data_IF_811339812921
#
_entry.id   IF_811339812921
#
_cell.length_a   1.000
_cell.length_b   1.000
_cell.length_c   1.000
_cell.angle_alpha   90.00
_cell.angle_beta   90.00
_cell.angle_gamma   90.00
#
_symmetry.space_group_name_H-M   'P 1'
#
loop_
_entity.id
_entity.type
_entity.pdbx_description
1 polymer ?
#
# COMPACT_ATOMS: atom_id res chain seq x y z
N UNK A 1 22.11 30.92 4.53
CA UNK A 1 22.01 29.61 4.62
C UNK A 1 21.04 29.03 4.87
N UNK A 2 19.53 29.58 5.01
CA UNK A 2 18.62 29.13 5.37
C UNK A 2 17.47 29.05 4.32
N UNK A 3 18.03 29.02 3.15
CA UNK A 3 16.57 29.20 1.74
C UNK A 3 17.08 28.15 0.96
N UNK A 4 17.75 27.66 1.25
CA UNK A 4 18.32 26.02 0.27
C UNK A 4 17.73 24.69 0.43
N UNK A 5 17.46 25.13 2.00
CA UNK A 5 16.62 23.37 2.49
C UNK A 5 15.21 23.49 1.95
N UNK A 6 14.64 24.63 2.28
CA UNK A 6 13.45 24.81 1.85
C UNK A 6 12.81 24.23 0.18
N UNK A 7 14.04 24.70 -0.59
CA UNK A 7 13.95 23.67 -2.26
C UNK A 7 14.03 22.46 -2.67
N UNK A 8 14.75 21.52 -1.69
CA UNK A 8 15.10 20.45 -1.88
C UNK A 8 13.90 19.93 -1.17
N UNK A 9 13.33 19.56 -0.57
CA UNK A 9 11.30 19.51 -0.08
C UNK A 9 10.41 19.47 -0.80
N UNK A 10 10.65 20.71 -1.41
CA UNK A 10 9.34 20.96 -2.80
C UNK A 10 10.18 20.01 -4.21
N UNK A 11 11.01 19.47 -4.19
CA UNK A 11 11.53 18.85 -5.86
C UNK A 11 10.58 17.21 -5.43
N UNK A 12 10.60 16.73 -3.95
CA UNK A 12 10.33 15.50 -3.99
C UNK A 12 8.44 14.92 -4.24
N UNK A 13 8.28 16.39 -3.59
CA UNK A 13 6.43 16.53 -3.56
C UNK A 13 5.93 16.71 -5.80
N UNK A 14 5.94 15.43 -6.00
CA UNK A 14 5.45 15.47 -7.54
C UNK A 14 4.20 16.39 -7.25
N UNK A 15 3.61 17.79 -7.82
CA UNK A 15 2.67 18.36 -7.52
C UNK A 15 2.02 18.10 -8.44
N UNK A 16 0.66 17.41 -8.07
CA UNK A 16 -0.95 18.19 -8.84
C UNK A 16 -0.72 19.65 -9.26
N UNK A 17 -0.91 19.83 -10.10
CA UNK A 17 -1.71 21.50 -10.33
C UNK A 17 -2.09 22.42 -9.39
N UNK A 18 -2.60 21.32 -7.81
CA UNK A 18 -3.06 22.09 -6.79
C UNK A 18 -1.97 22.21 -5.37
N UNK A 19 -0.94 21.32 -5.67
CA UNK A 19 -0.02 20.68 -4.65
C UNK A 19 -0.44 20.20 -3.47
N UNK A 20 -1.77 19.22 -4.03
CA UNK A 20 -2.13 18.30 -3.10
C UNK A 20 -1.56 16.90 -3.76
N UNK A 21 -1.17 15.78 -2.44
CA UNK A 21 -0.77 14.48 -2.64
C UNK A 21 -1.71 13.69 -2.96
N UNK A 22 -2.00 13.03 -4.18
CA UNK A 22 -2.62 12.14 -4.65
C UNK A 22 -1.74 10.71 -4.81
N UNK A 23 -2.33 9.66 -4.09
CA UNK A 23 -1.45 8.19 -4.06
C UNK A 23 -2.27 7.01 -4.38
N UNK A 24 -2.38 6.62 -5.67
CA UNK A 24 -2.57 5.43 -5.66
C UNK A 24 -1.88 4.34 -4.97
N UNK A 25 -2.12 2.64 -4.46
CA UNK A 25 -1.62 2.07 -4.09
C UNK A 25 -2.58 0.57 -4.88
N UNK A 26 -1.56 0.31 -5.88
CA UNK A 26 -0.72 -1.22 -6.57
C UNK A 26 -1.09 -2.21 -6.07
N UNK A 27 -1.97 -2.48 -5.14
CA UNK A 27 -1.72 -4.04 -3.73
C UNK A 27 -1.92 -5.47 -4.62
N UNK A 28 -0.33 -5.64 -5.07
CA UNK A 28 -0.42 -6.89 -5.33
C UNK A 28 -0.79 -7.45 -7.02
N UNK A 29 -1.45 -8.22 -7.30
CA UNK A 29 -1.84 -9.18 -8.60
C UNK A 29 -2.73 -8.63 -9.62
N UNK A 30 -2.88 -7.54 -9.67
CA UNK A 30 -4.17 -6.80 -10.29
C UNK A 30 -4.39 -6.41 -11.55
N UNK A 31 -2.71 -6.85 -12.07
CA UNK A 31 -2.46 -6.66 -13.60
C UNK A 31 -2.87 -8.11 -13.42
N UNK A 32 -2.21 -9.11 -13.50
CA UNK A 32 -2.33 -10.42 -13.77
C UNK A 32 -3.95 -11.07 -13.18
N UNK A 33 -4.48 -10.29 -12.88
CA UNK A 33 -6.34 -10.35 -12.06
C UNK A 33 -7.34 -10.22 -13.39
N UNK A 34 -6.68 -9.19 -13.59
CA UNK A 34 -7.07 -8.21 -14.72
C UNK A 34 -7.98 -8.49 -16.07
N UNK A 35 -9.48 -8.02 -16.31
CA UNK A 35 -9.75 -8.54 -17.56
C UNK A 35 -8.58 -8.72 -19.14
N UNK A 36 -7.31 -7.95 -18.97
CA UNK A 36 -6.53 -7.99 -19.93
C UNK A 36 -6.17 -9.67 -20.24
N UNK A 37 -6.06 -10.06 -21.36
CA UNK A 37 -5.81 -11.55 -21.48
C UNK A 37 -4.39 -11.84 -21.65
N UNK A 38 -4.47 -13.06 -21.88
CA UNK A 38 -3.07 -13.89 -21.82
C UNK A 38 -2.13 -13.24 -22.98
N UNK A 39 -2.48 -12.97 -23.96
CA UNK A 39 -1.48 -11.93 -25.20
C UNK A 39 -0.94 -10.49 -24.43
N UNK A 40 -1.39 -10.47 -23.77
CA UNK A 40 -1.03 -9.26 -22.56
C UNK A 40 -0.21 -9.01 -21.52
N UNK A 41 0.34 -10.22 -21.13
CA UNK A 41 0.63 -10.82 -20.22
C UNK A 41 2.46 -10.54 -20.84
N UNK A 42 2.72 -9.19 -20.71
CA UNK A 42 4.19 -8.70 -21.06
C UNK A 42 4.32 -7.05 -20.75
N UNK A 43 5.24 -6.97 -21.31
CA UNK A 43 5.58 -5.71 -20.69
C UNK A 43 5.06 -4.50 -21.40
N UNK A 44 4.57 -4.49 -22.44
CA UNK A 44 3.94 -3.62 -23.38
C UNK A 44 2.17 -3.43 -22.33
N UNK A 45 1.44 -4.27 -22.69
CA UNK A 45 0.27 -4.60 -21.92
C UNK A 45 0.26 -4.15 -20.24
N UNK A 46 1.78 -4.08 -19.68
CA UNK A 46 1.58 -3.53 -18.08
C UNK A 46 2.10 -2.01 -18.54
N UNK A 47 2.62 -1.59 -19.09
CA UNK A 47 2.73 -0.28 -19.66
C UNK A 47 1.27 0.57 -19.63
N UNK A 48 0.90 -0.38 -21.02
CA UNK A 48 -0.74 0.12 -20.94
C UNK A 48 -1.96 0.26 -20.10
N UNK A 49 -1.83 -1.05 -18.87
CA UNK A 49 -2.35 -1.21 -17.65
C UNK A 49 -2.23 0.21 -16.38
N UNK A 50 -0.67 0.43 -16.87
CA UNK A 50 -0.04 1.47 -15.63
C UNK A 50 -0.88 3.16 -16.74
N UNK A 51 -1.08 2.88 -18.17
CA UNK A 51 -0.98 4.21 -18.76
C UNK A 51 -2.57 4.38 -18.45
N UNK A 52 -3.66 3.13 -18.21
CA UNK A 52 -4.93 3.52 -18.14
C UNK A 52 -4.94 4.20 -16.67
N UNK A 53 -4.36 4.28 -15.73
CA UNK A 53 -4.53 4.61 -14.22
C UNK A 53 -4.20 5.72 -14.37
N UNK A 54 -3.31 6.41 -14.73
CA UNK A 54 -2.18 7.77 -14.55
C UNK A 54 -2.15 8.28 -16.16
N UNK A 55 -2.73 7.84 -17.13
CA UNK A 55 -2.99 8.72 -18.20
C UNK A 55 -3.57 10.09 -18.37
N UNK A 56 -4.25 10.25 -17.33
CA UNK A 56 -4.90 11.98 -17.01
C UNK A 56 -4.12 12.38 -16.03
N UNK A 57 -3.00 12.09 -15.22
CA UNK A 57 -2.78 13.14 -14.16
C UNK A 57 -2.85 13.20 -13.15
N UNK A 58 -3.69 12.56 -12.84
CA UNK A 58 -4.41 12.77 -11.46
C UNK A 58 -4.00 12.40 -9.92
N UNK A 59 -2.49 11.61 -10.54
CA UNK A 59 -1.85 10.94 -9.35
C UNK A 59 -0.27 11.29 -9.36
N UNK A 60 0.34 11.70 -7.83
CA UNK A 60 1.72 12.13 -7.57
C UNK A 60 2.76 10.96 -7.10
N UNK A 61 2.15 10.20 -6.76
CA UNK A 61 2.93 8.81 -6.04
C UNK A 61 1.92 7.64 -6.61
N UNK A 62 2.53 6.86 -7.11
CA UNK A 62 1.75 5.41 -7.61
C UNK A 62 2.98 4.27 -6.40
N UNK A 63 2.34 3.29 -5.81
CA UNK A 63 2.56 2.57 -4.96
C UNK A 63 2.19 1.10 -5.16
N UNK A 64 3.74 0.47 -5.75
CA UNK A 64 3.51 -0.81 -6.27
C UNK A 64 3.82 -1.43 -5.02
N UNK A 65 3.04 -3.01 -5.33
CA UNK A 65 3.29 -3.78 -4.21
C UNK A 65 4.18 -5.24 -4.64
N UNK A 66 5.48 -5.33 -4.44
CA UNK A 66 6.40 -6.48 -4.80
C UNK A 66 6.05 -7.57 -4.66
N UNK A 67 5.32 -8.15 -3.31
CA UNK A 67 5.00 -9.13 -2.73
C UNK A 67 4.45 -9.08 -1.23
N UNK A 68 3.84 -10.02 -1.36
CA UNK A 68 3.16 -10.58 0.21
C UNK A 68 3.55 -11.46 1.12
N UNK A 69 3.10 -12.33 0.41
CA UNK A 69 3.58 -13.47 1.46
C UNK A 69 4.34 -14.25 0.25
N UNK A 70 4.08 -14.06 -1.31
CA UNK A 70 5.07 -14.53 -2.15
C UNK A 70 5.68 -13.34 -2.71
N UNK A 71 6.19 -13.16 -4.07
CA UNK A 71 6.58 -12.17 -4.73
C UNK A 71 6.15 -12.42 -6.04
N UNK A 72 5.77 -10.97 -6.85
CA UNK A 72 5.57 -10.83 -8.11
C UNK A 72 6.38 -11.47 -9.18
N UNK A 73 7.85 -11.03 -8.97
CA UNK A 73 9.09 -10.78 -9.58
C UNK A 73 10.14 -11.97 -9.18
N UNK A 74 10.79 -12.25 -9.73
CA UNK A 74 11.67 -13.50 -8.92
C UNK A 74 12.84 -12.23 -8.22
N UNK A 75 13.18 -12.89 -6.97
CA UNK A 75 13.71 -12.99 -5.92
C UNK A 75 14.91 -13.91 -5.53
N UNK A 76 15.78 -13.67 -5.03
CA UNK A 76 16.32 -14.38 -3.89
C UNK A 76 16.36 -14.78 -2.83
N UNK A 77 15.57 -14.07 -2.44
CA UNK A 77 14.98 -13.77 -0.84
C UNK A 77 13.93 -14.35 -0.62
N UNK A 78 13.19 -14.04 -1.02
CA UNK A 78 11.66 -14.26 -0.99
C UNK A 78 11.00 -15.57 -2.38
N UNK A 79 10.18 -16.29 -1.95
CA UNK A 79 9.49 -17.12 -3.02
C UNK A 79 8.63 -16.12 -4.24
N UNK A 80 9.17 -17.26 -5.30
CA UNK A 80 8.07 -16.08 -6.39
C UNK A 80 6.75 -17.11 -6.19
N UNK A 81 5.67 -16.06 -6.83
CA UNK A 81 4.09 -16.61 -6.61
C UNK A 81 4.09 -17.87 -7.50
N UNK A 82 4.67 -18.51 -8.32
CA UNK A 82 5.17 -19.64 -9.04
C UNK A 82 5.54 -20.93 -8.28
N UNK A 83 6.31 -20.48 -7.23
CA UNK A 83 7.24 -21.39 -6.80
C UNK A 83 6.58 -22.72 -6.53
N UNK A 84 5.52 -22.53 -6.10
CA UNK A 84 4.51 -23.76 -5.72
C UNK A 84 4.03 -24.67 -7.02
N UNK A 85 3.95 -24.34 -8.07
CA UNK A 85 3.58 -24.30 -9.39
C UNK A 85 3.63 -26.53 -9.18
N UNK A 86 2.96 -27.49 -9.73
CA UNK A 86 2.84 -28.55 -9.98
C UNK A 86 3.49 -29.30 -8.36
N UNK A 87 3.32 -28.77 -7.14
CA UNK A 87 3.30 -29.28 -6.04
C UNK A 87 1.95 -30.09 -5.88
N UNK A 88 1.84 -31.35 -5.80
CA UNK A 88 0.40 -32.21 -5.37
C UNK A 88 -0.48 -30.99 -4.18
N UNK A 89 -2.43 -31.11 -4.44
CA UNK A 89 -2.53 -30.25 -3.84
C UNK A 89 -2.86 -29.42 -3.38
N UNK A 90 -1.70 -28.50 -4.50
CA UNK A 90 -1.68 -27.08 -4.42
C UNK A 90 -2.79 -26.23 -5.95
N UNK A 91 -3.55 -26.03 -5.80
CA UNK A 91 -4.39 -25.44 -7.02
C UNK A 91 -4.09 -24.29 -7.80
N UNK A 92 -3.92 -25.14 -9.02
CA UNK A 92 -3.69 -23.83 -10.39
C UNK A 92 -4.08 -22.54 -10.25
N UNK A 93 -3.54 -21.50 -10.13
CA UNK A 93 -4.17 -19.98 -9.85
C UNK A 93 -3.30 -19.27 -10.98
N UNK A 94 -4.48 -18.36 -11.63
CA UNK A 94 -4.31 -17.70 -13.08
C UNK A 94 -3.46 -16.76 -12.16
N UNK A 95 -3.62 -16.18 -11.34
CA UNK A 95 -2.67 -15.27 -10.84
C UNK A 95 -0.62 -15.84 -10.90
N UNK A 96 -0.35 -17.15 -10.40
CA UNK A 96 0.61 -17.88 -10.55
C UNK A 96 1.50 -18.01 -11.87
N UNK A 97 0.18 -18.41 -12.64
CA UNK A 97 0.54 -18.74 -14.25
C UNK A 97 0.74 -17.65 -15.34
N UNK A 98 -0.14 -16.48 -15.02
CA UNK A 98 0.59 -15.34 -15.54
C UNK A 98 1.55 -14.66 -14.49
N UNK A 99 1.78 -14.54 -13.55
CA UNK A 99 3.14 -13.92 -13.24
C UNK A 99 4.28 -14.94 -13.80
N UNK A 100 4.23 -16.29 -13.78
CA UNK A 100 5.31 -17.43 -14.48
C UNK A 100 5.18 -16.92 -15.73
N UNK A 101 4.60 -16.79 -16.36
CA UNK A 101 4.30 -16.38 -18.27
C UNK A 101 4.74 -14.93 -18.31
N UNK A 102 5.11 -13.77 -17.12
CA UNK A 102 5.87 -12.53 -17.28
C UNK A 102 7.10 -12.71 -17.22
N UNK A 103 7.58 -13.70 -16.21
CA UNK A 103 8.85 -14.10 -16.10
C UNK A 103 9.59 -15.10 -16.88
N UNK A 104 8.87 -15.90 -17.57
CA UNK A 104 9.12 -16.27 -18.32
C UNK A 104 9.65 -15.89 -20.00
N UNK A 105 8.87 -14.83 -20.04
CA UNK A 105 8.75 -14.08 -20.79
C UNK A 105 10.04 -12.79 -21.09
N UNK A 106 10.81 -12.92 -19.76
CA UNK A 106 12.14 -11.76 -19.56
C UNK A 106 11.69 -10.70 -18.92
N UNK A 107 10.24 -10.53 -18.49
CA UNK A 107 9.73 -9.18 -18.12
C UNK A 107 9.99 -9.10 -16.92
N UNK A 108 10.92 -8.19 -16.03
CA UNK A 108 10.46 -7.36 -14.65
C UNK A 108 9.75 -6.57 -14.81
N UNK A 109 8.44 -7.07 -13.82
CA UNK A 109 7.88 -6.41 -13.66
C UNK A 109 7.55 -5.06 -13.25
N UNK A 110 8.49 -4.99 -11.75
CA UNK A 110 8.54 -3.73 -11.22
C UNK A 110 9.59 -2.93 -11.91
N UNK A 111 10.69 -3.27 -12.41
CA UNK A 111 10.96 -2.45 -13.57
C UNK A 111 10.36 -1.97 -14.61
N UNK A 112 9.38 -2.75 -15.25
CA UNK A 112 8.53 -2.10 -16.14
C UNK A 112 7.53 -0.95 -15.75
N UNK A 113 7.06 -1.53 -14.23
CA UNK A 113 6.06 -0.43 -13.65
C UNK A 113 7.15 0.82 -13.51
N UNK A 114 7.82 0.79 -12.43
CA UNK A 114 8.61 1.80 -12.21
C UNK A 114 9.11 3.19 -13.55
N UNK A 115 9.32 2.14 -14.65
CA UNK A 115 9.81 3.27 -16.20
C UNK A 115 8.35 3.85 -16.62
N UNK A 116 7.22 2.62 -16.58
CA UNK A 116 5.68 3.23 -16.79
C UNK A 116 5.39 4.68 -15.97
N UNK A 117 5.56 4.37 -14.46
CA UNK A 117 4.71 5.52 -13.84
C UNK A 117 5.79 6.51 -14.05
N UNK A 118 7.35 6.51 -14.37
CA UNK A 118 8.25 7.37 -14.46
C UNK A 118 7.95 8.56 -15.42
N UNK A 119 7.16 7.52 -16.64
CA UNK A 119 7.37 8.45 -18.11
C UNK A 119 5.90 9.25 -17.47
N UNK A 120 5.08 8.99 -16.87
CA UNK A 120 3.60 9.85 -16.19
C UNK A 120 4.25 11.27 -15.92
N UNK A 121 5.55 11.37 -15.18
CA UNK A 121 6.21 12.03 -14.39
C UNK A 121 5.69 11.97 -12.65
N UNK A 122 5.32 10.65 -12.27
CA UNK A 122 4.70 10.50 -11.18
C UNK A 122 5.77 9.67 -10.20
N UNK A 123 6.06 9.85 -8.96
CA UNK A 123 6.40 9.00 -7.98
C UNK A 123 6.73 7.72 -7.66
N UNK A 124 7.05 6.95 -8.02
CA UNK A 124 7.27 5.14 -8.01
C UNK A 124 7.75 5.20 -6.17
N UNK A 125 6.70 4.20 -5.63
CA UNK A 125 6.96 3.48 -4.47
C UNK A 125 6.85 2.28 -4.31
N UNK A 126 7.32 1.52 -3.23
CA UNK A 126 7.24 0.05 -3.73
C UNK A 126 6.47 0.07 -1.96
N UNK A 127 5.45 -0.59 -2.08
CA UNK A 127 4.68 -1.08 -0.37
C UNK A 127 4.34 -2.34 -0.24
N UNK A 128 5.06 -2.52 0.69
CA UNK A 128 5.82 -4.56 0.88
C UNK A 128 4.71 -4.68 2.15
N UNK A 129 3.67 -5.26 2.22
CA UNK A 129 2.77 -6.17 3.02
C UNK A 129 3.46 -6.82 4.34
N UNK A 130 3.62 -6.27 5.71
CA UNK A 130 4.25 -6.37 6.62
C UNK A 130 3.75 -7.78 7.12
N UNK A 131 2.32 -8.11 7.10
CA UNK A 131 1.71 -9.24 8.17
C UNK A 131 0.56 -9.96 7.20
N UNK A 132 0.80 -10.44 6.12
CA UNK A 132 -0.31 -11.10 5.10
C UNK A 132 -0.44 -11.93 5.61
N UNK A 133 -1.54 -12.86 6.22
CA UNK A 133 -2.47 -13.93 6.17
C UNK A 133 -3.57 -14.55 5.40
N UNK A 134 -3.36 -14.00 4.39
CA UNK A 134 -4.65 -14.87 3.43
C UNK A 134 -4.16 -16.57 3.47
N UNK A 135 -5.39 -17.14 3.25
CA UNK A 135 -5.60 -18.13 3.12
C UNK A 135 -4.64 -18.77 4.66
N UNK A 136 -4.68 -18.53 5.44
CA UNK A 136 -3.44 -19.06 6.99
C UNK A 136 -4.11 -20.23 7.24
N UNK A 137 -5.47 -21.04 6.72
CA UNK A 137 -6.22 -21.58 7.22
C UNK A 137 -6.23 -22.69 6.35
N UNK A 138 -5.48 -22.77 5.36
CA UNK A 138 -5.38 -23.48 3.38
C UNK A 138 -3.83 -23.99 3.32
N UNK A 139 -3.17 -24.72 3.94
CA UNK A 139 -1.93 -25.14 3.89
C UNK A 139 -1.25 -25.27 2.59
N UNK A 140 -2.09 -25.33 1.39
CA UNK A 140 -2.04 -26.12 -0.06
C UNK A 140 -2.03 -24.80 -0.49
N UNK A 141 -2.44 -23.31 -0.04
CA UNK A 141 -2.51 -22.43 -0.62
C UNK A 141 -1.55 -21.77 -1.71
N UNK A 142 -1.61 -21.01 -2.78
CA UNK A 142 -0.63 -21.16 -3.78
C UNK A 142 0.18 -19.76 -2.70
N UNK A 143 -0.17 -18.40 -2.08
CA UNK A 143 -0.10 -17.51 -1.37
C UNK A 143 1.03 -18.00 -0.10
N UNK A 144 1.96 -19.01 0.23
CA UNK A 144 2.03 -19.20 0.73
C UNK A 144 3.54 -19.32 0.85
N UNK A 145 4.70 -18.66 1.14
CA UNK A 145 5.81 -18.89 0.37
C UNK A 145 6.68 -20.01 1.32
N UNK A 146 7.52 -20.35 0.70
CA UNK A 146 8.45 -21.67 1.10
C UNK A 146 8.94 -21.41 2.85
N UNK A 147 9.38 -20.22 3.18
CA UNK A 147 9.72 -20.40 4.75
C UNK A 147 8.34 -19.85 5.57
N UNK A 148 6.92 -19.32 5.18
CA UNK A 148 5.82 -19.71 5.62
C UNK A 148 5.30 -21.07 5.82
N UNK A 149 5.91 -21.96 5.30
CA UNK A 149 5.23 -23.39 4.96
C UNK A 149 6.23 -24.24 5.74
N UNK A 150 7.86 -24.00 5.75
CA UNK A 150 8.71 -24.79 6.48
C UNK A 150 8.61 -24.32 7.88
N UNK A 151 8.41 -22.86 8.26
CA UNK A 151 8.35 -22.55 9.76
C UNK A 151 7.42 -22.41 10.26
N UNK A 152 6.23 -23.16 10.65
CA UNK A 152 4.97 -22.99 11.31
C UNK A 152 5.28 -22.67 12.33
N UNK A 153 6.22 -22.46 13.62
CA UNK A 153 6.85 -22.18 14.88
C UNK A 153 7.14 -20.79 15.04
N UNK A 154 7.05 -20.11 13.72
CA UNK A 154 7.33 -18.47 13.47
C UNK A 154 6.10 -17.76 13.05
N UNK A 155 5.10 -18.54 13.25
CA UNK A 155 3.26 -17.86 13.23
C UNK A 155 3.10 -17.78 14.19
N UNK A 156 2.16 -16.40 13.89
CA UNK A 156 1.06 -15.82 14.90
C UNK A 156 -0.13 -15.39 14.46
N UNK A 157 -1.17 -15.90 14.63
CA UNK A 157 -2.43 -15.97 14.32
C UNK A 157 -2.40 -15.92 12.36
N UNK A 158 -1.41 -16.59 11.93
CA UNK A 158 -1.51 -16.96 10.31
C UNK A 158 -0.42 -16.37 10.01
N UNK A 159 -0.25 -15.51 10.45
CA UNK A 159 1.09 -14.21 10.06
C UNK A 159 2.05 -14.56 10.80
N UNK A 160 3.88 -13.58 10.34
CA UNK A 160 4.73 -14.05 11.05
C UNK A 160 4.93 -13.21 12.23
N UNK A 161 5.66 -13.76 13.54
CA UNK A 161 6.05 -13.58 14.89
C UNK A 161 7.64 -12.46 14.78
N UNK A 162 7.15 -10.86 14.56
CA UNK A 162 8.18 -10.23 14.49
C UNK A 162 9.37 -10.11 15.59
N UNK A 163 8.41 -10.63 17.27
CA UNK A 163 9.20 -10.90 18.03
C UNK A 163 10.97 -12.33 18.16
N UNK A 164 10.90 -12.76 16.45
CA UNK A 164 11.77 -13.61 16.22
C UNK A 164 12.67 -13.44 14.86
N UNK A 165 14.03 -13.35 15.68
CA UNK A 165 15.15 -12.63 14.84
C UNK A 165 14.69 -12.88 13.39
N UNK A 166 14.73 -14.43 13.33
CA UNK A 166 14.79 -14.79 11.89
C UNK A 166 13.76 -14.33 10.59
N UNK A 167 12.23 -13.95 11.37
CA UNK A 167 11.40 -13.58 10.89
C UNK A 167 11.66 -12.44 10.26
N UNK A 168 12.37 -11.30 11.49
CA UNK A 168 12.70 -10.16 10.97
C UNK A 168 13.69 -10.31 9.38
N UNK A 169 15.22 -11.23 9.95
CA UNK A 169 15.66 -11.49 8.65
C UNK A 169 15.24 -11.70 7.60
N UNK A 170 14.57 -12.47 7.59
CA UNK A 170 13.40 -12.44 6.23
C UNK A 170 13.18 -11.19 5.43
N UNK A 171 12.72 -11.29 6.18
CA UNK A 171 11.50 -9.46 5.47
C UNK A 171 12.88 -8.42 5.13
N UNK A 172 13.57 -8.48 5.92
CA UNK A 172 14.86 -7.73 5.98
C UNK A 172 15.48 -7.93 4.44
N UNK A 173 16.01 -9.10 4.59
CA UNK A 173 16.64 -9.26 2.81
C UNK A 173 16.23 -9.08 1.71
N UNK A 174 14.76 -9.03 1.59
CA UNK A 174 14.02 -8.84 0.75
C UNK A 174 13.75 -7.44 0.90
N UNK A 175 13.58 -6.77 1.78
CA UNK A 175 13.89 -5.61 1.89
C UNK A 175 15.01 -4.79 0.80
N UNK A 176 16.18 -5.35 1.59
CA UNK A 176 17.47 -4.71 0.75
C UNK A 176 17.58 -5.11 -0.46
N UNK A 177 16.67 -6.52 -0.75
CA UNK A 177 17.14 -6.32 -2.67
C UNK A 177 16.29 -5.98 -2.94
N UNK A 178 15.07 -5.23 -2.90
CA UNK A 178 14.11 -3.96 -3.49
C UNK A 178 15.14 -3.49 -3.88
N UNK A 179 15.36 -2.24 -2.69
CA UNK A 179 16.20 -1.11 -2.44
C UNK A 179 17.46 -1.04 -3.00
N UNK A 180 17.97 -2.75 -3.65
CA UNK A 180 19.43 -2.60 -4.58
C UNK A 180 19.25 -2.76 -5.65
N UNK A 181 18.16 -3.86 -6.01
CA UNK A 181 17.50 -3.42 -7.53
C UNK A 181 16.60 -2.43 -8.18
N UNK A 182 15.93 -2.08 -7.44
CA UNK A 182 15.12 -0.76 -8.00
C UNK A 182 15.16 0.79 -7.77
N UNK A 183 15.26 1.73 -8.52
CA UNK A 183 15.35 3.23 -8.22
C UNK A 183 13.88 3.77 -8.27
N UNK A 184 14.09 4.03 -6.44
CA UNK A 184 12.12 3.98 -6.06
C UNK A 184 12.54 5.49 -5.39
N UNK A 185 11.53 6.49 -5.38
CA UNK A 185 11.03 7.50 -4.83
C UNK A 185 11.06 7.12 -3.38
N UNK A 186 10.45 6.10 -2.89
CA UNK A 186 10.11 5.67 -1.30
C UNK A 186 9.96 4.52 -1.70
N UNK A 187 9.56 3.56 -0.06
CA UNK A 187 9.74 2.38 0.49
C UNK A 187 8.63 2.41 1.43
N UNK A 188 7.73 2.01 1.43
CA UNK A 188 6.17 1.80 2.42
C UNK A 188 6.43 0.11 3.18
N UNK A 189 6.40 0.42 4.30
CA UNK A 189 6.11 -0.78 5.61
C UNK A 189 4.24 -1.32 5.91
N UNK A 190 4.23 -1.81 5.08
CA UNK A 190 2.20 -1.74 4.84
C UNK A 190 1.89 -3.05 6.18
N UNK A 191 1.81 -2.41 7.32
CA UNK A 191 1.43 -2.72 8.79
C UNK A 191 -0.19 -3.47 8.28
N UNK A 192 -1.03 -2.63 7.69
CA UNK A 192 -2.38 -2.90 7.68
C UNK A 192 -3.21 -4.25 6.76
N UNK A 193 -2.44 -4.69 6.09
CA UNK A 193 -2.64 -5.92 5.43
C UNK A 193 -2.36 -7.37 6.87
N UNK A 194 -3.78 -7.57 7.20
CA UNK A 194 -4.35 -8.70 8.54
C UNK A 194 -3.35 -7.85 9.64
N UNK A 195 -3.51 -7.01 10.47
CA UNK A 195 -2.73 -6.74 11.31
C UNK A 195 -3.44 -7.21 12.86
N UNK A 196 -1.87 -7.99 13.11
CA UNK A 196 -1.86 -8.60 14.20
C UNK A 196 -1.06 -8.13 15.44
N UNK A 197 -1.42 -8.62 17.08
CA UNK A 197 -0.86 -7.75 17.55
C UNK A 197 0.66 -8.39 17.76
N UNK A 198 1.56 -7.33 17.60
CA UNK A 198 3.39 -7.51 17.98
C UNK A 198 3.71 -6.78 19.17
N UNK A 199 5.32 -7.38 19.27
CA UNK A 199 5.97 -6.60 20.62
C UNK A 199 5.80 -5.34 19.86
N UNK A 200 5.69 -3.76 20.44
CA UNK A 200 6.14 -2.74 19.51
C UNK A 200 7.77 -2.62 19.84
N UNK A 201 8.35 -3.31 20.67
CA UNK A 201 10.07 -3.35 20.58
C UNK A 201 10.55 -3.80 19.38
N UNK A 202 10.20 -4.94 19.50
CA UNK A 202 10.70 -5.86 18.18
C UNK A 202 10.38 -4.97 16.72
N UNK A 203 8.97 -4.04 16.96
CA UNK A 203 8.50 -3.67 15.42
C UNK A 203 9.39 -2.73 15.11
N UNK A 204 9.99 -1.48 16.17
CA UNK A 204 10.74 -0.34 16.91
C UNK A 204 12.01 -0.52 16.26
N UNK A 205 12.41 -1.82 16.77
CA UNK A 205 13.92 -2.32 16.08
C UNK A 205 13.83 -2.78 14.72
N UNK A 206 12.73 -3.31 14.05
CA UNK A 206 12.70 -3.78 12.70
C UNK A 206 12.71 -2.12 11.90
N UNK A 207 11.78 -1.25 12.29
CA UNK A 207 12.07 -0.17 11.65
C UNK A 207 13.08 0.69 11.69
N UNK A 208 13.93 0.80 12.90
CA UNK A 208 15.38 0.88 12.58
C UNK A 208 15.82 0.30 11.79
N UNK A 209 16.41 -0.82 11.67
CA UNK A 209 17.04 -1.20 10.68
C UNK A 209 16.43 -0.79 9.08
N UNK A 210 14.88 -1.26 8.91
CA UNK A 210 14.43 -0.40 7.66
C UNK A 210 14.88 1.14 7.11
N UNK A 211 14.56 1.75 8.09
CA UNK A 211 15.20 3.01 7.70
C UNK A 211 16.59 3.38 7.46
N UNK A 212 17.69 2.54 8.09
CA UNK A 212 19.08 2.59 7.65
C UNK A 212 19.39 1.91 6.30
N UNK A 213 18.82 1.04 5.76
CA UNK A 213 18.60 0.45 4.70
C UNK A 213 18.43 1.35 3.86
N UNK A 214 17.01 1.95 3.87
CA UNK A 214 16.35 2.91 2.85
C UNK A 214 17.74 4.59 3.20
N UNK A 215 18.25 4.57 3.73
CA UNK A 215 19.31 5.63 4.14
C UNK A 215 20.44 5.40 3.25
N UNK A 216 21.10 4.21 3.18
CA UNK A 216 21.82 3.73 2.57
C UNK A 216 21.72 3.41 1.09
N UNK A 217 20.38 3.12 0.61
CA UNK A 217 19.72 3.18 -0.93
C UNK A 217 19.85 4.90 -1.27
N UNK A 218 19.43 5.47 -0.78
CA UNK A 218 19.48 7.07 -0.99
C UNK A 218 20.32 7.70 -1.44
N UNK A 219 21.27 7.23 -0.34
CA UNK A 219 23.15 7.62 -0.77
C UNK A 219 24.13 6.92 -2.03
N UNK A 220 23.47 5.44 -2.39
CA UNK A 220 24.04 4.94 -3.36
C UNK A 220 23.38 5.67 -4.85
N UNK A 221 21.92 6.12 -4.61
CA UNK A 221 21.69 6.69 -5.81
C UNK A 221 21.68 8.00 -6.03
N UNK A 222 22.04 8.18 -4.93
CA UNK A 222 22.18 10.09 -4.97
C UNK A 222 21.22 11.13 -4.93
N UNK A 223 19.87 10.39 -4.44
CA UNK A 223 18.96 11.54 -4.14
C UNK A 223 17.91 10.77 -2.69
N UNK A 224 16.43 11.32 -2.30
CA UNK A 224 15.97 11.21 -1.29
C UNK A 224 15.15 9.93 -1.64
N UNK A 225 15.04 8.80 -0.86
CA UNK A 225 14.08 7.90 -0.67
C UNK A 225 13.70 7.81 0.76
N UNK A 226 12.16 7.97 0.55
CA UNK A 226 11.62 8.04 1.36
C UNK A 226 10.78 6.77 2.48
N UNK A 227 10.78 7.01 3.61
CA UNK A 227 10.08 5.64 4.14
C UNK A 227 8.51 5.79 4.33
N UNK A 228 7.83 5.53 4.52
CA UNK A 228 6.04 5.27 4.67
C UNK A 228 5.85 4.40 5.76
N UNK A 229 4.79 4.33 5.91
CA UNK A 229 4.03 3.62 7.09
C UNK A 229 2.69 3.55 6.85
N UNK A 230 1.86 2.17 6.34
CA UNK A 230 0.29 2.23 6.56
C UNK A 230 0.13 1.49 7.97
N UNK A 231 -1.06 2.06 8.61
CA UNK A 231 -0.73 1.87 10.51
C UNK A 231 -2.67 2.10 9.98
N UNK A 232 -2.91 1.33 11.83
CA UNK A 232 -4.21 1.57 12.09
C UNK A 232 -4.77 2.61 11.74
N UNK A 233 -6.06 3.12 11.95
CA UNK A 233 -6.48 4.48 11.50
C UNK A 233 -6.82 5.21 12.38
N UNK A 234 -6.70 4.33 14.07
CA UNK A 234 -6.20 5.07 15.40
C UNK A 234 -4.99 5.03 16.05
N UNK A 235 -4.96 5.94 16.80
CA UNK A 235 -3.78 5.85 17.31
C UNK A 235 -3.14 4.90 18.25
N UNK A 236 -4.61 4.81 19.44
CA UNK A 236 -4.17 3.59 20.18
C UNK A 236 -4.35 2.41 19.62
N UNK A 237 -5.57 1.92 18.31
CA UNK A 237 -5.19 0.49 17.73
C UNK A 237 -3.55 0.43 17.23
N UNK A 238 -3.47 1.38 16.43
CA UNK A 238 -1.73 1.27 15.81
C UNK A 238 -1.16 0.84 17.36
N UNK A 239 -1.25 1.28 18.30
CA UNK A 239 -0.02 0.77 19.37
C UNK A 239 -0.56 -0.30 20.03
N UNK A 240 -1.87 -0.74 20.03
CA UNK A 240 -1.91 -2.04 20.74
C UNK A 240 -1.78 -3.27 19.61
N UNK A 241 -1.34 -2.70 18.23
CA UNK A 241 -0.82 -3.68 17.37
C UNK A 241 0.73 -3.74 17.04
N UNK A 242 1.17 -2.92 18.03
CA UNK A 242 2.72 -2.96 18.45
C UNK A 242 3.59 -1.75 17.20
N UNK A 243 2.29 -0.55 16.58
CA UNK A 243 2.85 -0.26 15.65
C UNK A 243 2.91 1.37 16.63
N UNK A 244 4.00 1.05 17.34
CA UNK A 244 4.77 2.63 17.99
C UNK A 244 4.83 3.83 17.05
N UNK A 245 3.57 4.58 16.33
CA UNK A 245 3.99 5.48 15.79
C UNK A 245 4.73 6.54 16.20
N UNK A 246 4.54 6.97 17.27
CA UNK A 246 5.27 8.25 18.40
C UNK A 246 6.82 7.47 18.82
N UNK A 247 6.85 7.40 19.34
CA UNK A 247 8.50 6.42 18.65
C UNK A 247 9.46 6.48 17.56
N UNK A 248 8.41 5.68 16.54
CA UNK A 248 8.60 6.61 15.16
C UNK A 248 9.07 7.18 14.65
N UNK A 249 8.10 8.11 14.73
CA UNK A 249 8.61 9.72 14.94
C UNK A 249 9.38 10.72 15.41
N UNK A 250 9.44 9.98 17.09
CA UNK A 250 10.66 10.93 17.81
C UNK A 250 11.59 10.23 17.70
N UNK A 251 12.08 9.04 16.77
CA UNK A 251 13.43 8.16 16.06
C UNK A 251 13.60 9.07 15.22
N UNK A 252 12.40 9.93 14.37
CA UNK A 252 12.60 10.47 12.87
C UNK A 252 13.17 8.89 11.28
N UNK A 253 12.32 7.59 12.04
CA UNK A 253 12.62 6.68 11.40
C UNK A 253 11.44 6.78 10.36
N UNK A 254 10.33 7.63 10.22
CA UNK A 254 9.58 7.52 8.72
C UNK A 254 9.05 8.94 8.62
N UNK A 255 8.79 9.10 7.35
CA UNK A 255 8.74 10.46 6.29
C UNK A 255 7.13 10.64 6.09
N UNK A 256 6.63 9.40 5.97
CA UNK A 256 5.34 9.28 6.15
C UNK A 256 4.15 8.20 6.83
N UNK A 257 3.02 8.93 7.43
CA UNK A 257 2.69 7.78 8.61
C UNK A 257 0.96 7.83 7.31
N UNK A 258 0.58 6.50 7.51
CA UNK A 258 -0.63 6.57 6.36
C UNK A 258 -1.49 5.69 7.25
N UNK A 259 -3.02 6.85 8.17
CA UNK A 259 -3.65 6.14 8.91
C UNK A 259 -4.62 5.16 7.90
N UNK A 260 -5.40 4.65 8.39
CA UNK A 260 -5.67 3.22 7.22
C UNK A 260 -6.95 2.37 7.85
N UNK A 261 -7.84 1.72 7.36
CA UNK A 261 -8.93 0.83 7.83
C UNK A 261 -8.10 -0.43 7.66
N UNK A 262 -9.06 -1.31 7.65
CA UNK A 262 -8.74 -2.68 7.33
C UNK A 262 -10.08 -3.34 6.67
N UNK A 263 -9.68 -4.32 5.49
CA UNK A 263 -10.54 -4.83 5.08
C UNK A 263 -11.61 -3.94 4.28
N UNK A 264 -11.36 -3.66 3.34
CA UNK A 264 -12.32 -2.87 2.42
C UNK A 264 -13.30 -2.27 2.89
N UNK A 265 -13.16 -1.90 4.07
CA UNK A 265 -13.77 -0.61 4.61
C UNK A 265 -13.61 1.02 4.48
N UNK A 266 -14.34 1.66 4.97
CA UNK A 266 -14.17 3.27 5.41
C UNK A 266 -14.42 3.99 5.92
N UNK A 267 -13.20 4.56 7.05
CA UNK A 267 -13.18 5.29 7.62
C UNK A 267 -13.51 6.42 7.80
N UNK A 268 -14.51 7.27 7.73
CA UNK A 268 -15.42 8.74 7.82
C UNK A 268 -14.86 10.07 8.56
N UNK A 269 -13.97 9.01 9.88
CA UNK A 269 -13.89 10.26 10.44
C UNK A 269 -12.16 9.70 11.32
N UNK A 270 -11.34 9.16 10.34
CA UNK A 270 -10.03 9.38 11.03
C UNK A 270 -9.11 10.56 11.64
N UNK A 271 -9.12 10.51 13.26
CA UNK A 271 -8.71 11.12 14.01
C UNK A 271 -7.16 12.14 13.43
N UNK A 272 -7.44 12.85 12.44
CA UNK A 272 -6.04 13.21 11.71
C UNK A 272 -5.49 14.22 12.94
N UNK A 273 -6.63 14.92 13.93
CA UNK A 273 -5.30 15.85 14.90
C UNK A 273 -4.77 15.19 15.72
N UNK A 274 -5.22 13.73 15.76
CA UNK A 274 -4.32 13.11 16.96
C UNK A 274 -3.29 12.52 16.32
N UNK A 275 -3.03 12.28 15.34
CA UNK A 275 -1.66 12.07 14.50
C UNK A 275 -0.74 13.41 14.37
N UNK A 276 -1.40 14.08 13.71
CA UNK A 276 -0.81 15.33 13.65
C UNK A 276 0.24 16.14 14.88
N UNK A 277 -1.05 15.47 16.26
CA UNK A 277 -0.22 16.24 17.81
C UNK A 277 0.79 15.37 17.84
N UNK A 278 0.40 13.71 17.86
CA UNK A 278 2.04 12.72 17.49
C UNK A 278 3.48 13.35 16.89
N UNK A 279 2.86 13.72 15.57
CA UNK A 279 4.12 13.97 14.99
C UNK A 279 4.45 15.23 15.23
N UNK A 280 3.95 15.94 15.97
CA UNK A 280 4.24 17.77 16.40
C UNK A 280 5.35 18.11 17.38
N UNK A 281 4.46 16.20 18.86
CA UNK A 281 4.88 16.47 19.62
C UNK A 281 6.43 15.60 20.08
N UNK A 282 6.44 14.67 18.57
CA UNK A 282 7.68 14.50 18.40
C UNK A 282 8.78 15.28 18.04
N UNK A 283 8.85 16.32 17.48
CA UNK A 283 9.59 17.41 16.65
C UNK A 283 9.74 16.35 15.53
N UNK A 284 9.06 15.98 14.83
CA UNK A 284 8.88 15.38 13.15
C UNK A 284 8.68 16.32 12.51
N UNK A 285 8.81 15.77 11.15
CA UNK A 285 8.46 16.39 10.05
C UNK A 285 7.57 15.08 9.45
N UNK A 286 7.40 14.52 9.64
CA UNK A 286 6.39 13.64 9.25
C UNK A 286 5.10 13.73 8.57
N UNK A 287 4.59 13.29 7.27
CA UNK A 287 3.27 13.89 6.86
C UNK A 287 2.66 12.65 6.91
N UNK A 288 1.54 13.11 7.38
CA UNK A 288 -0.04 12.54 7.57
C UNK A 288 -0.78 12.46 6.68
N UNK A 289 -1.23 11.32 5.82
CA UNK A 289 -2.33 10.88 4.46
C UNK A 289 -2.65 10.14 4.99
N UNK A 290 -4.19 10.20 4.73
CA UNK A 290 -5.14 9.50 5.40
C UNK A 290 -5.62 8.59 4.18
N UNK A 291 -5.96 7.19 4.25
CA UNK A 291 -5.82 6.28 3.62
C UNK A 291 -7.49 6.03 3.49
N UNK A 292 -8.00 5.89 2.12
CA UNK A 292 -9.38 5.46 2.16
C UNK A 292 -9.29 3.91 1.18
N UNK A 293 -10.41 3.40 1.26
CA UNK A 293 -10.89 2.12 0.88
C UNK A 293 -12.02 2.44 -0.40
N UNK A 294 -12.62 1.23 -0.97
CA UNK A 294 -13.93 1.40 -1.72
C UNK A 294 -14.78 1.06 -1.12
N UNK A 295 -14.77 0.18 -0.03
CA UNK A 295 -16.25 -0.01 0.61
C UNK A 295 -16.82 0.51 1.73
N UNK A 296 -18.16 0.75 1.71
CA UNK A 296 -19.14 1.30 2.61
C UNK A 296 -19.45 -0.37 2.79
N UNK A 297 -19.43 -0.56 4.40
CA UNK A 297 -20.03 -1.43 5.47
C UNK A 297 -21.76 -0.67 5.72
N UNK A 298 -22.64 -1.69 5.27
CA UNK A 298 -23.61 -1.48 5.33
C UNK A 298 -24.67 -1.94 6.69
N UNK A 299 -24.23 -2.88 7.00
CA UNK A 299 -24.62 -3.47 8.35
C UNK A 299 -23.89 -3.41 9.40
N UNK A 300 -24.26 -3.73 10.41
CA UNK A 300 -22.98 -3.68 12.08
C UNK A 300 -22.15 -5.27 11.86
N UNK A 301 -21.10 -5.53 11.45
CA UNK A 301 -20.12 -6.89 11.41
C UNK A 301 -20.78 -7.84 12.42
N UNK A 302 -21.13 -8.37 11.80
CA UNK A 302 -21.55 -10.43 12.70
C UNK A 302 -20.29 -11.11 12.59
N UNK A 303 -19.72 -10.47 11.53
CA UNK A 303 -18.06 -11.41 11.33
C UNK A 303 -17.68 -10.23 10.31
N UNK A 304 -16.07 -10.31 10.39
CA UNK A 304 -15.30 -9.14 10.13
C UNK A 304 -15.29 -9.27 8.05
N UNK A 305 -15.35 -10.93 7.91
CA UNK A 305 -15.14 -11.26 6.32
C UNK A 305 -16.95 -11.24 5.47
N UNK A 306 -17.70 -10.93 6.31
CA UNK A 306 -19.14 -11.11 6.00
C UNK A 306 -20.28 -10.19 5.88
N UNK A 307 -19.51 -9.32 5.94
CA UNK A 307 -20.63 -7.91 5.99
C UNK A 307 -21.10 -7.67 4.83
N UNK A 308 -22.56 -7.39 4.60
CA UNK A 308 -22.66 -6.42 3.47
C UNK A 308 -22.04 -5.58 2.93
N UNK A 309 -21.18 -5.03 2.09
CA UNK A 309 -20.66 -3.88 1.53
C UNK A 309 -21.21 -3.33 0.34
N UNK A 310 -20.73 -1.95 0.06
CA UNK A 310 -21.35 -1.58 -1.18
C UNK A 310 -19.75 -0.60 -1.56
N UNK A 311 -20.31 -0.20 -2.81
CA UNK A 311 -19.16 0.78 -3.46
C UNK A 311 -18.86 1.91 -3.26
N UNK A 312 -18.09 3.10 -2.57
CA UNK A 312 -18.78 4.33 -2.36
C UNK A 312 -19.40 5.32 -3.84
N UNK A 313 -20.33 6.11 -3.66
CA UNK A 313 -20.43 6.93 -4.68
C UNK A 313 -19.35 8.01 -4.90
N UNK A 314 -19.61 8.80 -5.69
CA UNK A 314 -18.74 9.59 -5.95
C UNK A 314 -18.94 10.91 -5.04
N UNK A 315 -20.24 11.54 -4.55
CA UNK A 315 -20.81 11.89 -3.09
C UNK A 315 -20.05 11.91 -1.83
N UNK A 316 -19.96 10.49 -1.55
CA UNK A 316 -19.05 9.99 -0.69
C UNK A 316 -17.67 9.99 -0.38
N UNK A 317 -17.04 9.87 -1.87
CA UNK A 317 -15.27 9.82 -2.34
C UNK A 317 -15.29 11.52 -1.88
N UNK A 318 -16.15 12.46 -2.34
CA UNK A 318 -15.92 13.84 -2.27
C UNK A 318 -16.03 14.14 -0.79
N UNK A 319 -17.39 13.72 0.12
CA UNK A 319 -17.38 14.06 1.26
C UNK A 319 -16.78 13.40 2.59
N UNK A 320 -15.76 12.38 2.00
CA UNK A 320 -14.58 12.17 3.05
C UNK A 320 -13.43 12.97 2.51
N UNK A 321 -13.36 13.17 0.98
CA UNK A 321 -12.01 13.91 1.09
C UNK A 321 -11.69 15.47 1.83
N UNK A 322 -13.39 15.94 1.54
CA UNK A 322 -13.16 17.40 2.24
C UNK A 322 -13.52 17.33 3.39
N UNK A 323 -13.85 16.24 4.27
CA UNK A 323 -13.72 15.86 5.87
C UNK A 323 -12.07 16.00 6.38
N UNK A 324 -10.97 15.18 5.47
CA UNK A 324 -9.83 14.93 5.29
C UNK A 324 -8.96 16.57 5.69
N UNK A 325 -9.15 16.93 4.53
CA UNK A 325 -8.87 18.15 3.74
C UNK A 325 -9.45 19.25 5.19
N UNK A 326 -10.26 19.51 5.31
CA UNK A 326 -10.90 20.61 6.87
C UNK A 326 -9.84 19.95 7.72
N UNK A 327 -9.47 18.86 8.21
CA UNK A 327 -8.72 18.53 9.17
C UNK A 327 -7.59 18.48 8.68
N UNK A 328 -6.86 19.56 7.96
CA UNK A 328 -5.99 19.90 7.55
C UNK A 328 -5.08 18.56 6.49
N UNK A 329 -5.59 17.71 6.07
CA UNK A 329 -4.76 16.64 5.51
C UNK A 329 -3.87 17.11 4.30
N UNK A 330 -2.60 16.64 4.11
CA UNK A 330 -1.67 17.18 2.93
C UNK A 330 -2.40 16.68 1.50
N UNK A 331 -3.45 15.08 1.31
CA UNK A 331 -3.39 14.79 0.22
C UNK A 331 -4.00 13.81 0.37
N UNK A 332 -4.27 12.36 0.20
CA UNK A 332 -5.41 11.43 -0.05
C UNK A 332 -4.47 10.39 -0.58
N UNK A 333 -5.03 9.26 0.22
CA UNK A 333 -4.23 7.86 -0.33
C UNK A 333 -5.11 6.42 -0.78
N UNK A 334 -5.19 6.35 -1.68
CA UNK A 334 -5.93 5.18 -2.83
C UNK A 334 -5.91 3.72 -2.20
N UNK A 335 -6.54 3.22 -1.87
CA UNK A 335 -6.41 1.86 -1.54
C UNK A 335 -7.52 1.00 -2.04
N UNK A 336 -6.79 -0.23 -2.78
CA UNK A 336 -8.21 -1.08 -3.46
C UNK A 336 -8.57 -0.69 -4.51
N UNK A 337 -8.24 1.14 -4.81
CA UNK A 337 -9.04 1.38 -5.77
C UNK A 337 -9.37 0.52 -7.09
N UNK A 338 -8.76 -0.41 -7.57
CA UNK A 338 -8.94 -1.10 -9.05
C UNK A 338 -10.10 -2.22 -8.36
N UNK A 339 -10.47 -2.25 -7.38
CA UNK A 339 -11.57 -3.06 -7.46
C UNK A 339 -12.95 -2.86 -7.95
N UNK A 340 -12.84 -1.83 -8.68
CA UNK A 340 -13.87 -1.49 -9.41
C UNK A 340 -13.69 -2.35 -10.95
N UNK A 341 -12.55 -3.07 -11.25
CA UNK A 341 -12.59 -4.05 -12.22
C UNK A 341 -12.19 -5.50 -11.95
N UNK A 342 -12.33 -5.45 -10.94
CA UNK A 342 -12.61 -7.09 -10.38
C UNK A 342 -13.46 -7.76 -9.95
N UNK A 343 -13.69 -9.21 -10.19
CA UNK A 343 -14.90 -10.09 -10.00
C UNK A 343 -14.37 -10.24 -7.97
N UNK A 344 -15.52 -10.18 -7.30
CA UNK A 344 -16.22 -10.49 -7.93
C UNK A 344 -17.71 -9.07 -7.51
N UNK A 345 -16.71 -7.97 -7.23
CA UNK A 345 -17.78 -6.52 -6.46
C UNK A 345 -18.87 -6.01 -8.01
N UNK A 346 -18.60 -7.05 -9.19
CA UNK A 346 -19.38 -6.45 -10.38
C UNK A 346 -19.96 -4.94 -10.35
N UNK A 347 -19.15 -4.21 -10.26
CA UNK A 347 -19.44 -2.65 -10.60
C UNK A 347 -19.81 -1.96 -11.59
N UNK A 348 -21.39 -1.40 -11.62
CA UNK A 348 -21.95 -0.80 -12.95
C UNK A 348 -21.87 0.21 -12.98
N UNK A 349 -21.26 1.14 -11.82
CA UNK A 349 -21.29 2.85 -11.82
C UNK A 349 -19.45 2.67 -11.74
N UNK A 350 -19.46 3.09 -12.96
CA UNK A 350 -17.33 3.54 -13.10
C UNK A 350 -17.24 5.05 -12.46
N UNK A 351 -18.57 5.70 -12.50
CA UNK A 351 -18.35 7.71 -12.24
C UNK A 351 -17.62 7.63 -11.18
N UNK A 352 -16.98 6.93 -9.97
CA UNK A 352 -16.41 7.54 -8.97
C UNK A 352 -14.89 7.22 -9.77
N UNK A 353 -14.40 5.82 -9.86
CA UNK A 353 -13.37 6.13 -10.87
C UNK A 353 -13.28 6.93 -12.18
N UNK A 354 -13.66 6.82 -12.87
CA UNK A 354 -13.58 7.87 -14.18
C UNK A 354 -13.18 8.98 -13.65
N UNK A 355 -14.01 9.49 -12.40
CA UNK A 355 -13.88 10.66 -11.94
C UNK A 355 -12.27 10.88 -11.16
N UNK A 356 -12.07 10.22 -10.53
CA UNK A 356 -10.88 9.89 -9.57
C UNK A 356 -9.47 9.76 -10.40
N UNK A 357 -9.90 9.22 -11.32
CA UNK A 357 -8.49 9.00 -12.33
C UNK A 357 -8.41 9.87 -13.18
N UNK A 358 -9.12 10.64 -13.94
CA UNK A 358 -9.21 11.86 -14.32
C UNK A 358 -8.85 13.19 -13.74
N UNK A 359 -9.27 13.50 -12.51
CA UNK A 359 -9.23 14.63 -11.49
C UNK A 359 -8.45 14.63 -10.67
N UNK A 360 -8.34 13.20 -9.76
CA UNK A 360 -7.90 13.00 -8.47
C UNK A 360 -9.24 13.35 -7.66
N UNK A 361 -8.49 12.97 -6.23
CA UNK A 361 -9.80 14.17 -4.74
C UNK A 361 -8.68 15.11 -4.62
N UNK A 362 -8.78 16.12 -5.18
CA UNK A 362 -7.98 17.55 -4.75
C UNK A 362 -8.81 18.18 -3.92
N UNK A 363 -8.52 19.36 -3.46
CA UNK A 363 -9.87 20.42 -2.97
C UNK A 363 -10.44 21.55 -3.96
N UNK A 364 -9.68 21.34 -5.12
CA UNK A 364 -10.22 22.01 -6.46
C UNK A 364 -11.25 20.77 -7.08
N UNK A 365 -11.01 19.31 -7.04
CA UNK A 365 -11.50 18.80 -7.88
C UNK A 365 -12.92 18.56 -7.07
N UNK A 366 -13.09 18.57 -5.70
CA UNK A 366 -14.39 18.38 -5.21
C UNK A 366 -14.72 19.27 -4.98
N UNK A 367 -14.43 20.79 -5.29
CA UNK A 367 -15.41 22.24 -5.09
C UNK A 367 -16.36 22.25 -5.34
N UNK A 368 -17.25 22.46 -4.62
CA UNK A 368 -18.92 22.69 -5.36
C UNK A 368 -19.85 21.26 -5.69
N UNK A 369 -19.23 20.16 -5.41
CA UNK A 369 -19.52 19.07 -5.83
C UNK A 369 -20.12 18.29 -4.85
N UNK A 370 -21.48 17.72 -5.08
CA UNK A 370 -22.15 17.19 -3.96
C UNK A 370 -21.21 16.05 -3.03
N UNK A 371 -21.96 16.10 -1.78
CA UNK A 371 -20.89 15.39 -0.61
C UNK A 371 -21.94 14.97 0.42
N UNK A 372 -21.17 13.66 0.24
CA UNK A 372 -22.10 12.83 1.58
C UNK A 372 -21.19 11.90 2.55
N UNK A 373 -21.77 11.80 3.76
CA UNK A 373 -21.07 10.98 4.84
C UNK A 373 -21.93 10.17 5.13
N UNK A 374 -22.14 8.87 4.69
CA UNK A 374 -22.85 7.51 5.01
C UNK A 374 -22.75 7.26 6.91
N UNK A 375 -23.67 6.74 6.88
CA UNK A 375 -23.83 6.32 7.90
C UNK A 375 -23.32 4.65 7.53
N UNK A 376 -21.87 4.59 8.23
CA UNK A 376 -21.59 3.25 8.10
C UNK A 376 -20.74 2.87 9.31
N UNK A 377 -20.47 1.31 9.30
CA UNK A 377 -19.39 0.62 10.20
C UNK A 377 -18.00 0.53 9.38
N UNK A 378 -17.22 0.43 10.75
CA UNK A 378 -15.92 -0.10 9.62
C UNK A 378 -15.36 -1.14 10.78
N UNK A 379 -14.31 -1.74 10.08
CA UNK A 379 -13.32 -2.38 11.21
C UNK A 379 -12.39 -1.73 11.59
N UNK A 380 -12.19 -1.93 12.86
CA UNK A 380 -10.69 -1.62 13.70
C UNK A 380 -10.69 -2.89 13.74
N UNK A 381 -9.12 -3.20 13.69
CA UNK A 381 -8.63 -4.59 13.90
C UNK A 381 -8.13 -4.63 15.25
#
# INVERSE_FOLDING_TARGET
MKKSVLLVCLMALGACADGAINVFNLDSTHYTGSEFGDDKMNAEGLREYVHRILGHGAFTHFFICPGAQVTLCDTKTMSPSWWRTGEPGVPLNDHMRRNYMMFTNGVDTIQVEIDAIRAHGVSPWLSMRMNDNHNANEPKAWLHSKFWVEHPEYRKQGGFNYSIPAVQDYHFAFIEEMLARYDVDGFECDWMRWPIPQDPTALTAFMRRTRAAVDAAAKRRGHPILLGVRVSSRPAAALAKGMDVAAWAREKLVDWIVPANFFSSVDFDIPLGEWQKIVADAGSSALVIPCLDTGVVTQEPTTKRRSPRRMLTLAEYCGWAGRMYERGAPGVYFFNLFTYFEAPYHVTDTTPWDFIVTHGLTPESIKGRPASIPANWWYEP
#
